data_IF_666241522496
#
_entry.id   IF_666241522496
#
_cell.length_a   1.000
_cell.length_b   1.000
_cell.length_c   1.000
_cell.angle_alpha   90.00
_cell.angle_beta   90.00
_cell.angle_gamma   90.00
#
_symmetry.space_group_name_H-M   'P 1'
#
loop_
_entity.id
_entity.type
_entity.pdbx_description
1 polymer ?
#
# COMPACT_ATOMS: atom_id res chain seq x y z
N UNK A 1 14.22 4.50 -25.50
CA UNK A 1 14.39 5.65 -24.39
C UNK A 1 13.46 6.44 -24.39
N UNK A 2 13.59 6.41 -23.14
CA UNK A 2 12.53 7.61 -22.03
C UNK A 2 13.58 8.64 -21.83
N UNK A 3 12.59 9.76 -21.32
CA UNK A 3 13.27 10.90 -20.29
C UNK A 3 12.42 11.30 -19.23
N UNK A 4 13.20 11.60 -18.35
CA UNK A 4 12.10 11.87 -16.96
C UNK A 4 12.86 13.45 -17.17
N UNK A 5 12.14 14.05 -16.75
CA UNK A 5 11.93 15.60 -16.37
C UNK A 5 11.32 16.15 -14.89
N UNK A 6 12.40 15.97 -13.88
CA UNK A 6 12.49 16.44 -12.41
C UNK A 6 12.88 17.89 -12.34
N UNK A 7 12.25 18.86 -12.20
CA UNK A 7 12.65 19.82 -11.24
C UNK A 7 13.93 21.08 -12.26
N UNK A 8 13.34 20.94 -13.34
CA UNK A 8 14.37 21.32 -14.46
C UNK A 8 16.05 21.00 -14.91
N UNK A 9 16.20 19.64 -14.32
CA UNK A 9 17.34 18.87 -14.33
C UNK A 9 17.10 17.83 -15.18
N UNK A 10 17.60 17.26 -16.19
CA UNK A 10 17.71 16.02 -17.18
C UNK A 10 18.62 14.79 -16.17
N UNK A 11 18.05 13.90 -15.81
CA UNK A 11 18.94 13.01 -15.41
C UNK A 11 18.81 11.74 -15.98
N UNK A 12 19.64 11.42 -16.71
CA UNK A 12 19.95 10.33 -17.62
C UNK A 12 20.02 8.56 -16.75
N UNK A 13 19.13 8.12 -16.69
CA UNK A 13 19.13 6.54 -16.29
C UNK A 13 19.39 5.91 -17.74
N UNK A 14 20.15 4.90 -17.53
CA UNK A 14 20.45 3.69 -18.28
C UNK A 14 19.81 2.38 -17.68
N UNK A 15 18.55 1.89 -17.73
CA UNK A 15 18.18 0.99 -16.55
C UNK A 15 18.54 0.01 -18.47
N UNK A 16 19.22 -1.12 -17.88
CA UNK A 16 19.66 -2.35 -18.70
C UNK A 16 18.42 -2.83 -18.96
N UNK A 17 17.60 -3.00 -20.01
CA UNK A 17 16.07 -4.09 -19.11
C UNK A 17 15.96 -5.12 -20.59
N UNK A 18 16.55 -6.16 -20.28
CA UNK A 18 16.42 -7.29 -20.87
C UNK A 18 14.84 -7.87 -21.20
N UNK A 19 14.99 -8.22 -22.54
CA UNK A 19 13.98 -8.07 -23.56
C UNK A 19 12.12 -8.73 -22.92
N UNK A 20 12.28 -9.28 -21.84
CA UNK A 20 11.17 -9.65 -20.85
C UNK A 20 10.45 -9.38 -19.36
N UNK A 21 11.46 -8.19 -18.94
CA UNK A 21 11.32 -7.40 -18.08
C UNK A 21 10.51 -5.68 -18.23
N UNK A 22 9.07 -5.70 -17.64
CA UNK A 22 8.40 -4.47 -17.75
C UNK A 22 8.86 -3.68 -16.62
N UNK A 23 9.52 -2.67 -16.64
CA UNK A 23 9.73 -2.23 -15.48
C UNK A 23 9.40 -0.69 -14.99
N UNK A 24 7.62 -0.92 -14.02
CA UNK A 24 6.88 0.08 -14.07
C UNK A 24 7.24 0.79 -13.04
N UNK A 25 7.54 2.00 -12.99
CA UNK A 25 8.24 3.01 -12.18
C UNK A 25 6.71 3.76 -11.91
N UNK A 26 6.59 3.56 -10.62
CA UNK A 26 5.57 4.28 -10.04
C UNK A 26 6.17 5.22 -8.88
N UNK A 27 5.66 6.32 -8.89
CA UNK A 27 6.02 7.55 -8.03
C UNK A 27 4.56 7.55 -7.25
N UNK A 28 5.08 7.77 -6.05
CA UNK A 28 3.81 7.61 -5.02
C UNK A 28 2.64 8.28 -5.53
N UNK A 29 1.50 7.34 -5.89
CA UNK A 29 0.16 8.25 -6.19
C UNK A 29 -0.81 7.58 -5.04
N UNK A 30 -1.64 8.75 -4.70
CA UNK A 30 -2.38 8.38 -3.58
C UNK A 30 -3.04 7.26 -3.65
N UNK A 31 -3.20 6.42 -2.14
CA UNK A 31 -3.15 4.72 -2.49
C UNK A 31 -4.73 4.12 -2.99
N UNK A 32 -5.61 5.19 -3.32
CA UNK A 32 -7.07 5.36 -3.72
C UNK A 32 -7.17 4.08 -5.35
N UNK A 33 -5.99 4.50 -5.84
CA UNK A 33 -6.21 4.54 -7.33
C UNK A 33 -5.39 2.92 -8.22
N UNK A 34 -5.28 2.02 -7.36
CA UNK A 34 -4.41 0.93 -7.99
C UNK A 34 -5.44 -0.29 -8.23
N UNK A 35 -7.04 -0.46 -7.78
CA UNK A 35 -7.82 -1.03 -8.26
C UNK A 35 -7.89 -1.27 -9.47
N UNK A 36 -8.11 -0.20 -10.31
CA UNK A 36 -8.05 0.18 -11.80
C UNK A 36 -7.17 -0.62 -12.86
N UNK A 37 -5.94 -0.46 -11.93
CA UNK A 37 -4.66 -1.41 -12.86
C UNK A 37 -4.66 -2.72 -12.83
N UNK A 38 -5.16 -3.26 -11.99
CA UNK A 38 -5.05 -4.80 -11.47
C UNK A 38 -6.43 -5.29 -12.25
N UNK A 39 -7.28 -4.78 -12.10
CA UNK A 39 -8.57 -4.62 -13.02
C UNK A 39 -8.23 -4.99 -14.41
N UNK A 40 -7.33 -4.03 -15.07
CA UNK A 40 -7.15 -3.96 -16.67
C UNK A 40 -6.19 -5.01 -17.19
N UNK A 41 -5.98 -6.24 -16.41
CA UNK A 41 -5.07 -6.90 -17.09
C UNK A 41 -3.91 -6.25 -17.32
N UNK A 42 -2.88 -5.39 -17.33
CA UNK A 42 -2.31 -4.95 -17.47
C UNK A 42 -0.66 -5.48 -17.36
N UNK A 43 -1.16 -6.46 -16.06
CA UNK A 43 -0.34 -6.72 -14.68
C UNK A 43 0.07 -8.11 -15.28
N UNK A 44 -0.94 -8.69 -16.34
CA UNK A 44 -1.23 -10.31 -16.35
C UNK A 44 -0.12 -11.00 -16.42
N UNK A 45 1.03 -10.24 -17.39
CA UNK A 45 2.52 -10.63 -17.99
C UNK A 45 3.28 -10.12 -17.53
N UNK A 46 3.11 -9.67 -16.43
CA UNK A 46 4.17 -9.01 -15.37
C UNK A 46 5.23 -10.08 -14.47
N UNK A 47 6.13 -10.30 -14.72
CA UNK A 47 7.13 -10.97 -13.81
C UNK A 47 7.57 -10.29 -12.35
N UNK A 48 7.69 -9.56 -12.50
CA UNK A 48 8.34 -8.58 -11.21
C UNK A 48 8.00 -6.87 -11.24
N UNK A 49 7.61 -6.52 -10.14
CA UNK A 49 7.04 -5.11 -10.02
C UNK A 49 8.27 -4.40 -8.48
N UNK A 50 8.88 -3.57 -9.67
CA UNK A 50 9.52 -2.75 -8.50
C UNK A 50 9.09 -0.93 -8.20
N UNK A 51 9.38 -1.43 -7.34
CA UNK A 51 8.88 0.73 -6.44
C UNK A 51 9.88 1.17 -5.90
N UNK A 52 10.30 2.35 -5.68
CA UNK A 52 11.01 3.49 -4.92
C UNK A 52 10.19 4.13 -3.94
N UNK A 53 10.60 4.54 -3.29
CA UNK A 53 10.07 5.87 -2.53
C UNK A 53 11.48 6.50 -1.58
N UNK A 54 10.73 8.22 -1.81
CA UNK A 54 12.49 9.00 -1.31
C UNK A 54 11.39 8.72 -0.19
N UNK A 55 13.19 8.37 0.83
CA UNK A 55 12.96 8.35 2.40
C UNK A 55 13.89 9.76 2.92
N UNK A 56 13.37 10.50 3.97
CA UNK A 56 13.80 12.01 4.34
C UNK A 56 14.96 11.57 5.19
N UNK A 57 14.91 10.16 5.98
CA UNK A 57 16.03 9.70 6.88
C UNK A 57 16.60 8.63 6.77
N UNK A 58 16.99 8.62 5.13
CA UNK A 58 18.46 7.78 4.96
C UNK A 58 18.87 8.98 4.17
N UNK A 59 20.08 8.98 4.43
CA UNK A 59 21.24 9.29 4.10
C UNK A 59 20.90 9.81 2.47
N UNK A 60 21.41 10.60 1.56
CA UNK A 60 22.08 10.94 0.19
C UNK A 60 23.18 9.84 0.05
N UNK A 61 22.15 9.63 -1.60
CA UNK A 61 23.33 8.58 -1.73
C UNK A 61 22.93 7.15 -1.61
N UNK A 62 22.24 7.19 -0.61
CA UNK A 62 22.21 5.53 0.28
C UNK A 62 20.99 5.10 -0.31
N UNK A 63 20.41 4.08 -0.37
CA UNK A 63 19.10 2.94 -0.77
C UNK A 63 18.89 2.02 0.17
N UNK A 64 17.53 2.39 1.03
CA UNK A 64 17.45 1.22 1.84
C UNK A 64 16.29 0.02 1.19
N UNK A 65 16.94 -1.11 1.85
CA UNK A 65 16.08 -2.64 0.96
C UNK A 65 15.55 -2.67 2.54
N UNK A 66 14.13 -3.27 2.39
CA UNK A 66 13.51 -3.91 3.51
C UNK A 66 12.94 -4.98 3.19
N UNK A 67 13.34 -6.27 3.57
CA UNK A 67 12.33 -7.78 3.59
C UNK A 67 11.28 -7.57 4.11
N UNK A 68 10.10 -8.34 3.59
CA UNK A 68 8.63 -9.35 4.07
C UNK A 68 7.77 -7.72 4.07
N UNK A 69 7.04 -7.53 5.34
CA UNK A 69 5.84 -6.17 5.80
C UNK A 69 7.11 -5.30 5.88
N UNK A 70 6.88 -4.26 4.54
CA UNK A 70 7.64 -2.91 4.69
C UNK A 70 6.92 -1.33 5.08
N UNK A 71 5.76 -2.13 4.69
CA UNK A 71 4.29 -0.87 5.07
C UNK A 71 2.86 -1.33 5.06
N UNK A 72 2.58 -0.62 6.52
CA UNK A 72 1.00 -1.51 7.15
C UNK A 72 0.09 -1.34 6.09
N UNK A 73 -1.07 -2.07 5.95
CA UNK A 73 -1.96 -2.04 5.30
C UNK A 73 -3.37 -1.11 6.02
N UNK A 74 -4.75 -0.75 5.53
CA UNK A 74 -5.15 0.23 5.77
C UNK A 74 -6.88 -0.42 5.92
N UNK A 75 -7.42 -0.05 6.25
CA UNK A 75 -8.97 0.23 5.99
C UNK A 75 -9.54 1.05 6.89
N UNK A 76 -10.97 1.59 6.70
CA UNK A 76 -11.92 3.18 7.03
C UNK A 76 -13.05 2.74 7.53
N UNK A 77 -13.50 3.04 8.41
CA UNK A 77 -15.20 2.79 8.71
C UNK A 77 -15.85 4.22 8.96
N UNK A 78 -17.03 3.94 9.11
CA UNK A 78 -18.00 5.01 9.20
C UNK A 78 -19.01 3.55 10.59
N UNK A 79 -19.02 4.62 11.72
CA UNK A 79 -20.17 4.02 12.46
C UNK A 79 -21.27 4.89 12.79
N UNK A 80 -22.50 4.43 12.23
CA UNK A 80 -23.25 5.29 12.54
C UNK A 80 -24.55 4.78 13.65
N UNK A 81 -24.97 5.69 14.51
CA UNK A 81 -25.86 5.63 15.81
C UNK A 81 -26.45 6.03 15.93
N UNK A 82 -28.01 5.12 15.47
CA UNK A 82 -29.51 6.07 15.30
C UNK A 82 -29.56 6.88 14.48
N UNK A 83 -28.69 6.97 12.86
CA UNK A 83 -29.02 7.71 12.40
C UNK A 83 -28.56 8.87 12.70
N UNK A 84 -27.99 9.87 14.08
CA UNK A 84 -27.64 11.10 14.15
C UNK A 84 -26.23 11.21 14.64
N UNK A 85 -25.09 10.22 14.67
CA UNK A 85 -24.04 10.15 15.25
C UNK A 85 -23.20 9.51 14.18
N UNK A 86 -21.94 9.94 13.31
CA UNK A 86 -20.91 9.23 12.82
C UNK A 86 -19.82 9.09 13.24
N UNK A 87 -19.24 8.46 13.49
CA UNK A 87 -17.83 8.26 13.89
C UNK A 87 -17.26 7.11 13.07
N UNK A 88 -15.90 8.23 12.31
CA UNK A 88 -15.20 8.34 11.15
C UNK A 88 -13.95 7.40 11.70
N UNK A 89 -13.62 6.59 10.95
CA UNK A 89 -12.17 5.93 11.52
C UNK A 89 -11.20 5.05 10.50
N UNK A 90 -10.04 4.86 10.86
CA UNK A 90 -8.68 4.30 10.07
C UNK A 90 -8.40 3.16 10.44
N UNK A 91 -7.92 1.60 10.34
CA UNK A 91 -7.51 0.64 10.73
C UNK A 91 -5.78 0.98 10.00
N UNK A 92 -5.24 0.61 10.98
CA UNK A 92 -4.08 -0.06 10.76
C UNK A 92 -3.08 -0.88 10.67
N UNK A 93 -2.75 -2.14 10.20
CA UNK A 93 -2.58 -3.31 10.56
C UNK A 93 -1.16 -3.76 9.71
N UNK A 94 -0.32 -4.73 10.29
CA UNK A 94 1.49 -4.97 10.46
C UNK A 94 1.49 -5.41 9.14
N UNK A 95 0.78 -6.83 9.41
CA UNK A 95 0.93 -8.29 8.35
C UNK A 95 -0.88 -8.82 7.95
N UNK A 96 -0.99 -9.17 7.32
CA UNK A 96 -2.12 -9.28 6.52
C UNK A 96 -3.04 -10.49 7.46
N UNK A 97 -2.60 -11.36 8.57
CA UNK A 97 -3.62 -11.93 9.83
C UNK A 97 -4.38 -10.87 10.82
N UNK A 98 -3.39 -10.37 10.85
CA UNK A 98 -3.80 -9.16 11.81
C UNK A 98 -5.19 -7.67 10.72
N UNK A 99 -5.05 -7.77 9.81
CA UNK A 99 -6.35 -7.08 9.26
C UNK A 99 -7.43 -7.92 9.35
N UNK A 100 -7.96 -9.37 9.84
CA UNK A 100 -9.41 -9.83 10.11
C UNK A 100 -9.38 -9.35 11.16
N UNK A 101 -8.18 -9.37 12.40
CA UNK A 101 -8.53 -9.16 13.94
C UNK A 101 -8.52 -7.73 14.10
N UNK A 102 -8.45 -7.04 13.09
CA UNK A 102 -8.45 -5.13 13.41
C UNK A 102 -10.34 -5.33 13.06
N UNK A 103 -10.93 -6.11 11.83
CA UNK A 103 -12.10 -5.88 11.50
C UNK A 103 -13.20 -6.61 12.50
N UNK A 104 -12.68 -7.81 12.96
CA UNK A 104 -13.79 -8.51 14.09
C UNK A 104 -13.73 -7.68 15.54
N UNK A 105 -12.64 -6.88 16.01
CA UNK A 105 -12.51 -6.26 17.12
C UNK A 105 -13.50 -4.82 16.81
N UNK A 106 -13.59 -3.80 15.55
CA UNK A 106 -14.47 -2.89 15.55
C UNK A 106 -15.41 -3.76 15.62
N UNK A 107 -16.03 -4.56 14.91
CA UNK A 107 -17.68 -5.22 14.86
C UNK A 107 -18.42 -5.80 15.91
N UNK A 108 -16.99 -6.55 16.88
CA UNK A 108 -17.23 -6.94 18.24
C UNK A 108 -17.90 -5.61 18.90
N UNK A 109 -16.94 -4.05 18.79
CA UNK A 109 -17.74 -2.67 19.71
C UNK A 109 -19.01 -2.40 19.33
N UNK A 110 -19.22 -2.24 17.83
CA UNK A 110 -20.66 -2.10 17.31
C UNK A 110 -21.59 -3.22 17.76
N UNK A 111 -21.62 -4.52 17.62
CA UNK A 111 -22.46 -5.42 18.17
C UNK A 111 -22.78 -4.99 19.77
N UNK A 112 -21.69 -4.61 20.52
CA UNK A 112 -21.96 -4.02 22.03
C UNK A 112 -22.69 -3.23 22.31
N UNK A 113 -22.60 -1.90 21.43
CA UNK A 113 -23.20 -1.03 21.93
C UNK A 113 -24.64 -0.77 21.58
N UNK A 114 -25.06 -1.91 20.47
CA UNK A 114 -26.38 -1.88 20.07
C UNK A 114 -26.69 -2.90 21.40
N UNK A 115 -26.18 -3.96 22.00
CA UNK A 115 -26.67 -4.66 22.75
C UNK A 115 -26.87 -3.95 24.30
N UNK A 116 -26.00 -2.95 24.78
CA UNK A 116 -25.94 -2.08 26.02
C UNK A 116 -26.82 -1.54 26.11
N UNK A 117 -27.00 -0.26 24.71
CA UNK A 117 -28.03 0.97 24.84
C UNK A 117 -29.18 0.86 23.86
N UNK A 118 -29.50 -0.51 23.39
CA UNK A 118 -30.70 -0.74 22.79
C UNK A 118 -31.34 -0.11 21.33
N UNK A 119 -30.07 0.72 20.73
CA UNK A 119 -30.24 1.57 19.82
C UNK A 119 -29.60 1.09 18.81
N UNK A 120 -30.22 1.24 17.16
CA UNK A 120 -29.61 0.44 15.81
C UNK A 120 -28.03 1.23 16.14
N UNK A 121 -27.02 0.06 15.55
CA UNK A 121 -25.47 1.09 15.26
C UNK A 121 -25.44 0.17 13.64
N UNK A 122 -24.71 1.29 13.00
CA UNK A 122 -24.59 0.35 11.19
C UNK A 122 -23.24 0.26 11.47
N UNK A 123 -22.30 -0.50 11.29
CA UNK A 123 -20.73 -0.51 10.49
C UNK A 123 -20.51 -0.37 9.08
N UNK A 124 -20.23 0.54 8.68
CA UNK A 124 -19.24 0.59 7.08
C UNK A 124 -18.75 1.03 6.81
N UNK A 125 -17.52 -0.81 7.06
CA UNK A 125 -15.98 -1.06 6.58
C UNK A 125 -15.71 -1.10 5.77
N UNK A 126 -14.90 -0.35 5.21
CA UNK A 126 -14.18 -0.96 3.72
C UNK A 126 -12.63 -1.25 4.66
N UNK A 127 -12.26 -2.62 3.67
CA UNK A 127 -10.77 -2.76 3.22
C UNK A 127 -9.97 -1.74 1.99
N UNK A 128 -8.94 -0.89 2.82
CA UNK A 128 -8.43 -0.06 1.37
C UNK A 128 -7.45 -0.70 1.00
N UNK A 129 -6.40 -0.98 1.51
CA UNK A 129 -5.23 -1.69 0.49
C UNK A 129 -4.34 -2.56 1.53
N UNK A 130 -3.87 -3.66 1.21
CA UNK A 130 -3.06 -4.76 2.28
C UNK A 130 -1.91 -4.01 2.78
N UNK A 131 -1.05 -4.74 3.40
CA UNK A 131 0.53 -4.75 4.08
C UNK A 131 1.31 -5.12 2.37
N UNK A 132 2.02 -4.36 2.38
CA UNK A 132 3.17 -4.04 1.11
C UNK A 132 4.28 -5.11 1.67
N UNK A 133 4.42 -5.98 0.89
CA UNK A 133 5.33 -7.44 1.45
C UNK A 133 6.34 -7.31 -0.08
N UNK A 134 7.43 -7.54 0.77
CA UNK A 134 8.65 -7.30 -0.21
C UNK A 134 8.90 -8.97 -0.46
N UNK A 135 8.90 -9.49 -1.69
CA UNK A 135 9.61 -10.85 -1.88
C UNK A 135 11.38 -11.22 -1.91
N UNK A 136 11.78 -11.90 -0.56
CA UNK A 136 13.18 -12.06 -0.74
C UNK A 136 13.76 -12.24 -1.53
N UNK A 137 13.53 -12.95 -2.79
CA UNK A 137 14.07 -13.56 -3.68
C UNK A 137 14.95 -12.39 -4.85
N UNK A 138 13.43 -11.52 -4.64
CA UNK A 138 13.77 -10.16 -5.97
C UNK A 138 14.31 -9.00 -4.97
N UNK A 139 14.96 -9.15 -3.73
CA UNK A 139 16.11 -8.38 -3.31
C UNK A 139 17.45 -8.56 -3.88
N UNK A 140 17.53 -10.13 -4.25
CA UNK A 140 19.23 -10.43 -4.55
C UNK A 140 19.57 -9.79 -6.10
N UNK A 141 18.74 -9.20 -6.35
CA UNK A 141 18.84 -8.45 -7.85
C UNK A 141 18.79 -6.83 -8.09
N UNK A 142 19.35 -6.32 -6.61
CA UNK A 142 19.43 -5.02 -6.38
C UNK A 142 20.56 -5.20 -6.22
N UNK A 143 21.56 -5.15 -7.39
CA UNK A 143 23.04 -4.89 -7.04
C UNK A 143 23.26 -3.56 -6.53
N UNK A 144 23.99 -3.03 -5.56
CA UNK A 144 25.01 -1.78 -5.16
C UNK A 144 26.32 -1.07 -6.40
N UNK A 145 25.62 -0.67 -7.39
CA UNK A 145 26.18 0.06 -8.11
C UNK A 145 26.82 0.76 -7.04
N UNK A 146 28.38 0.50 -6.49
CA UNK A 146 29.13 1.80 -5.95
C UNK A 146 30.04 2.15 -7.43
N UNK A 147 29.74 3.54 -7.69
CA UNK A 147 30.43 4.50 -8.49
C UNK A 147 31.36 5.08 -7.57
#
# INVERSE_FOLDING_TARGET
>A
MQFLLLHHRLYRFEAQVDESAALVIKFQISLSQHHHIHASGILDNLDEAYGIHFSPFVDQGKIGIHEEETYVGSSTFDIVIQDKVVLKGTTRYSDEPSKDIAYAAIKNQVEGLEKTFGGKVNLDYHFNYPVLYNHNENNLRIEYINT
#
